data_IF_889258150775
#
_entry.id   IF_889258150775
#
_cell.length_a   1.000
_cell.length_b   1.000
_cell.length_c   1.000
_cell.angle_alpha   90.00
_cell.angle_beta   90.00
_cell.angle_gamma   90.00
#
_symmetry.space_group_name_H-M   'P 1'
#
loop_
_entity.id
_entity.type
_entity.pdbx_description
1 polymer ?
#
# COMPACT_ATOMS: atom_id res chain seq x y z
N UNK A 1 -41.20 -9.49 1.98
CA UNK A 1 -39.76 -9.57 1.55
C UNK A 1 -39.01 -8.56 1.86
N UNK A 2 -38.40 -8.23 2.74
CA UNK A 2 -37.81 -6.52 2.37
C UNK A 2 -37.27 -6.78 1.35
N UNK A 3 -37.08 -5.52 1.15
CA UNK A 3 -36.09 -4.93 0.20
C UNK A 3 -34.73 -4.72 0.23
N UNK A 4 -33.79 -4.94 -0.64
CA UNK A 4 -32.61 -4.45 -0.60
C UNK A 4 -32.08 -3.67 0.05
N UNK A 5 -32.70 -2.22 0.11
CA UNK A 5 -32.51 -0.67 0.00
C UNK A 5 -33.15 -1.15 1.92
N UNK A 6 -34.14 -1.69 2.46
CA UNK A 6 -34.38 -1.81 3.48
C UNK A 6 -33.46 -2.66 4.23
N UNK A 7 -32.71 -3.34 3.86
CA UNK A 7 -31.75 -4.35 4.38
C UNK A 7 -30.64 -3.53 4.48
N UNK A 8 -30.06 -2.93 3.55
CA UNK A 8 -28.84 -1.73 3.65
C UNK A 8 -29.27 -0.75 4.66
N UNK A 9 -30.85 -0.14 5.06
CA UNK A 9 -30.37 1.06 5.28
C UNK A 9 -30.28 0.56 7.26
N UNK A 10 -31.30 -0.72 7.22
CA UNK A 10 -31.00 -1.29 8.98
C UNK A 10 -29.43 -1.89 9.07
N UNK A 11 -29.00 -2.05 7.76
CA UNK A 11 -27.07 -2.46 8.32
C UNK A 11 -26.49 -0.89 8.66
N UNK A 12 -27.20 0.23 7.93
CA UNK A 12 -26.62 1.58 8.44
C UNK A 12 -26.65 1.89 9.72
N UNK A 13 -28.01 1.24 10.22
CA UNK A 13 -27.86 1.47 11.87
C UNK A 13 -27.48 0.86 12.61
N UNK A 14 -26.97 -0.44 12.34
CA UNK A 14 -26.03 -1.37 12.68
C UNK A 14 -24.88 -0.82 12.91
N UNK A 15 -24.24 -0.65 12.19
CA UNK A 15 -23.11 -0.33 11.72
C UNK A 15 -22.94 1.29 12.91
N UNK A 16 -23.43 1.96 12.69
CA UNK A 16 -23.73 3.60 13.37
C UNK A 16 -23.62 3.30 14.57
N UNK A 17 -24.16 2.14 15.08
CA UNK A 17 -24.41 1.32 16.59
C UNK A 17 -22.93 1.00 17.02
N UNK A 18 -22.11 0.28 15.96
CA UNK A 18 -20.88 -0.54 16.27
C UNK A 18 -20.79 -1.61 16.50
N UNK A 19 -22.16 -2.05 15.93
CA UNK A 19 -22.61 -3.98 15.81
C UNK A 19 -22.34 -4.21 14.38
N UNK A 20 -20.80 -4.30 14.35
CA UNK A 20 -20.64 -4.11 12.88
C UNK A 20 -20.77 -6.01 12.21
N UNK A 21 -20.50 -7.44 13.16
CA UNK A 21 -20.80 -8.36 12.56
C UNK A 21 -22.62 -8.19 12.25
N UNK A 22 -23.20 -7.94 12.77
CA UNK A 22 -24.81 -7.60 12.31
C UNK A 22 -25.07 -7.25 11.32
N UNK A 23 -24.24 -5.88 11.18
CA UNK A 23 -24.21 -5.14 9.58
C UNK A 23 -23.79 -5.60 8.81
N UNK A 24 -23.14 -6.39 8.76
CA UNK A 24 -22.13 -7.46 7.60
C UNK A 24 -23.34 -8.54 7.35
N UNK A 25 -24.15 -8.88 8.35
CA UNK A 25 -24.73 -9.99 7.56
C UNK A 25 -26.26 -9.47 7.13
N UNK A 26 -26.80 -8.51 7.54
CA UNK A 26 -28.02 -7.76 6.36
C UNK A 26 -26.69 -6.54 5.47
N UNK A 27 -26.12 -6.57 5.66
CA UNK A 27 -25.23 -6.22 3.63
C UNK A 27 -25.24 -7.13 2.97
N UNK A 28 -24.86 -8.64 3.42
CA UNK A 28 -24.57 -9.32 2.70
C UNK A 28 -26.07 -10.17 1.94
N UNK A 29 -27.29 -9.88 2.99
CA UNK A 29 -28.21 -10.39 2.38
C UNK A 29 -29.09 -9.16 1.09
N UNK A 30 -28.66 -8.11 1.66
CA UNK A 30 -28.99 -6.74 0.75
C UNK A 30 -27.88 -7.15 -1.31
N UNK A 31 -27.10 -7.65 -0.49
CA UNK A 31 -26.31 -7.81 -1.64
C UNK A 31 -26.69 -8.71 -2.69
N UNK A 32 -27.15 -9.73 -1.71
CA UNK A 32 -27.87 -11.17 -2.71
C UNK A 32 -28.70 -10.73 -3.60
N UNK A 33 -29.63 -9.68 -2.92
CA UNK A 33 -30.91 -9.50 -3.70
C UNK A 33 -30.93 -8.24 -4.62
N UNK A 34 -29.58 -7.27 -4.34
CA UNK A 34 -29.34 -5.83 -5.15
C UNK A 34 -29.05 -6.07 -6.76
N UNK A 35 -29.31 -5.29 -7.52
CA UNK A 35 -28.22 -5.06 -8.71
C UNK A 35 -27.16 -4.65 -8.26
N UNK A 36 -26.36 -4.91 -9.56
CA UNK A 36 -24.76 -4.23 -9.14
C UNK A 36 -24.27 -3.18 -8.37
N UNK A 37 -25.05 -1.66 -8.80
CA UNK A 37 -25.04 -1.11 -8.29
C UNK A 37 -25.40 -0.63 -6.53
N UNK A 38 -26.48 -1.41 -5.99
CA UNK A 38 -26.80 -1.42 -4.99
C UNK A 38 -25.62 -2.43 -4.58
N UNK A 39 -25.13 -3.73 -4.90
CA UNK A 39 -24.24 -4.65 -4.76
C UNK A 39 -22.66 -3.99 -4.39
N UNK A 40 -22.44 -3.46 -5.17
CA UNK A 40 -21.03 -2.48 -4.69
C UNK A 40 -20.85 -1.69 -3.40
N UNK A 41 -22.12 -1.48 -3.58
CA UNK A 41 -22.38 -0.08 -2.25
C UNK A 41 -22.32 -1.40 -1.19
N UNK A 42 -23.26 -2.32 -0.72
CA UNK A 42 -23.06 -3.09 -0.30
C UNK A 42 -21.91 -3.70 0.46
N UNK A 43 -20.61 -4.17 -0.53
CA UNK A 43 -19.56 -4.63 -0.36
C UNK A 43 -18.63 -3.59 -0.21
N UNK A 44 -18.76 -2.25 -0.44
CA UNK A 44 -18.30 -1.23 0.02
C UNK A 44 -18.22 -1.03 1.58
N UNK A 45 -19.62 -1.08 2.21
CA UNK A 45 -19.50 -1.00 3.64
C UNK A 45 -19.14 -2.22 4.05
N UNK A 46 -19.58 -3.24 3.68
CA UNK A 46 -18.76 -4.92 4.43
C UNK A 46 -17.56 -4.52 4.54
N UNK A 47 -16.77 -4.35 3.48
CA UNK A 47 -15.24 -3.57 3.66
C UNK A 47 -15.22 -2.70 4.75
N UNK A 48 -15.76 -2.03 5.14
CA UNK A 48 -15.71 -0.50 5.93
C UNK A 48 -15.83 -1.35 7.23
N UNK A 49 -17.02 -2.01 8.00
CA UNK A 49 -16.91 -3.25 8.61
C UNK A 49 -15.93 -3.90 9.41
N UNK A 50 -15.37 -4.80 8.32
CA UNK A 50 -14.19 -5.65 8.37
C UNK A 50 -12.94 -4.69 8.94
N UNK A 51 -13.08 -3.73 7.78
CA UNK A 51 -11.69 -2.30 8.38
C UNK A 51 -12.01 -1.44 9.85
N UNK A 52 -12.91 -1.64 10.01
CA UNK A 52 -13.34 -1.29 11.76
C UNK A 52 -13.35 -2.39 12.54
N UNK A 53 -13.35 -3.46 12.39
CA UNK A 53 -12.91 -4.74 13.43
C UNK A 53 -11.92 -5.44 13.27
N UNK A 54 -10.52 -4.42 12.38
CA UNK A 54 -9.31 -4.68 12.39
C UNK A 54 -8.90 -5.87 11.60
N UNK A 55 -10.34 -6.83 11.13
CA UNK A 55 -10.12 -8.07 9.91
C UNK A 55 -9.84 -7.37 8.60
N UNK A 56 -8.42 -6.65 7.89
CA UNK A 56 -7.61 -6.61 7.26
C UNK A 56 -7.51 -7.37 5.86
N UNK A 57 -7.61 -8.38 5.95
CA UNK A 57 -7.60 -9.59 5.04
C UNK A 57 -9.44 -9.64 4.58
N UNK A 58 -10.68 -9.80 5.37
CA UNK A 58 -12.11 -9.52 4.68
C UNK A 58 -12.04 -8.27 4.07
N UNK A 59 -11.27 -7.30 4.82
CA UNK A 59 -12.15 -6.03 4.21
C UNK A 59 -10.93 -5.75 2.87
N UNK A 60 -10.14 -6.70 2.95
CA UNK A 60 -9.11 -6.52 1.35
C UNK A 60 -10.08 -6.87 0.46
N UNK A 61 -10.53 -8.31 0.95
CA UNK A 61 -11.48 -8.94 0.24
C UNK A 61 -12.68 -8.62 -0.61
N UNK A 62 -13.60 -7.77 0.17
CA UNK A 62 -14.65 -7.26 -0.07
C UNK A 62 -14.38 -5.66 -0.33
N UNK A 63 -13.13 -5.13 -0.50
CA UNK A 63 -12.77 -4.09 -1.49
C UNK A 63 -12.52 -4.44 -2.95
N UNK A 64 -11.91 -5.43 -3.59
CA UNK A 64 -11.98 -6.13 -4.65
C UNK A 64 -12.88 -6.41 -4.88
N UNK A 65 -14.19 -7.01 -4.38
CA UNK A 65 -15.52 -7.33 -4.81
C UNK A 65 -16.06 -6.27 -4.97
N UNK A 66 -16.33 -4.92 -4.64
CA UNK A 66 -16.81 -3.77 -5.09
C UNK A 66 -16.17 -3.07 -6.07
N UNK A 67 -14.77 -3.42 -6.34
CA UNK A 67 -14.01 -2.54 -6.88
C UNK A 67 -14.46 -3.08 -8.95
N UNK A 68 -14.64 -4.80 -8.20
CA UNK A 68 -14.93 -5.37 -9.60
C UNK A 68 -15.87 -4.96 -10.43
N UNK A 69 -17.39 -4.96 -9.51
CA UNK A 69 -18.35 -3.91 -10.01
C UNK A 69 -18.08 -2.37 -10.30
N UNK A 70 -17.23 -1.78 -9.64
CA UNK A 70 -17.74 -0.20 -9.37
C UNK A 70 -15.91 -0.01 -9.61
N UNK A 71 -15.33 0.36 -10.31
CA UNK A 71 -13.75 0.58 -10.78
C UNK A 71 -13.62 1.89 -10.15
N UNK A 72 -14.54 2.60 -10.67
CA UNK A 72 -13.87 4.04 -9.93
C UNK A 72 -14.62 4.51 -8.89
N UNK A 73 -15.03 3.67 -7.78
CA UNK A 73 -15.96 3.71 -6.03
C UNK A 73 -14.43 4.37 -5.18
N UNK A 74 -14.06 5.32 -5.18
CA UNK A 74 -12.54 6.27 -4.46
C UNK A 74 -12.48 5.64 -3.12
N UNK A 75 -13.51 5.56 -2.80
CA UNK A 75 -13.45 5.74 -0.91
C UNK A 75 -12.84 3.88 -1.02
N UNK A 76 -13.47 3.22 -1.36
CA UNK A 76 -13.02 1.71 -1.30
C UNK A 76 -11.77 1.10 -1.71
N UNK A 77 -10.94 2.36 -2.93
CA UNK A 77 -9.60 2.15 -3.77
C UNK A 77 -9.26 2.73 -2.47
N UNK A 78 -9.33 3.86 -1.76
CA UNK A 78 -8.64 4.64 -0.78
C UNK A 78 -8.03 3.27 0.36
N UNK A 79 -9.47 3.05 0.82
CA UNK A 79 -9.26 1.51 2.04
C UNK A 79 -8.80 0.51 1.84
N UNK A 80 -8.54 -0.06 -0.21
CA UNK A 80 -7.49 -0.86 -0.18
C UNK A 80 -6.33 -0.73 -0.28
N UNK A 81 -5.53 0.55 -0.64
CA UNK A 81 -4.79 1.14 -0.51
C UNK A 81 -4.06 1.52 0.81
N UNK A 82 -5.25 1.85 1.81
CA UNK A 82 -4.86 1.90 3.43
C UNK A 82 -3.93 0.45 3.88
N UNK A 83 -5.25 -0.23 3.62
CA UNK A 83 -5.01 -1.83 4.07
C UNK A 83 -3.45 -2.75 3.39
N UNK A 84 -3.32 -1.86 2.04
CA UNK A 84 -1.72 -2.39 1.45
C UNK A 84 -0.58 -1.77 2.39
N UNK A 85 -0.69 -0.14 2.97
CA UNK A 85 0.01 0.08 3.51
C UNK A 85 0.65 -0.16 4.92
N UNK A 86 -0.68 -0.49 5.58
CA UNK A 86 -0.66 -1.28 6.72
C UNK A 86 0.45 -2.68 6.79
N UNK A 87 -0.11 -3.32 5.78
CA UNK A 87 0.58 -4.92 5.18
C UNK A 87 2.22 -4.34 5.29
N UNK A 88 2.28 -3.12 4.93
CA UNK A 88 3.61 -2.93 3.78
C UNK A 88 4.10 -3.13 2.75
N UNK A 89 2.68 -3.60 2.22
CA UNK A 89 3.07 -3.73 0.88
C UNK A 89 3.03 -2.77 0.03
N UNK A 90 3.97 -1.43 0.15
CA UNK A 90 3.76 -0.04 -0.28
C UNK A 90 4.06 -0.54 -1.76
N UNK A 91 4.61 -0.90 -2.47
CA UNK A 91 4.60 -1.83 -4.41
C UNK A 91 3.37 -1.50 -4.84
N UNK A 92 2.68 -2.75 -3.83
CA UNK A 92 0.99 -2.70 -4.29
C UNK A 92 0.05 -1.47 -4.06
N UNK A 93 0.38 -0.81 -3.31
CA UNK A 93 -0.28 0.03 -3.31
C UNK A 93 0.06 1.72 -4.14
N UNK A 94 1.46 0.96 -4.75
CA UNK A 94 1.45 2.21 -5.64
C UNK A 94 0.96 1.79 -7.30
N UNK A 95 1.03 0.40 -7.10
CA UNK A 95 -0.01 -0.10 -8.34
C UNK A 95 -1.45 0.18 -8.22
N UNK A 96 -1.96 0.19 -6.80
CA UNK A 96 -3.37 0.54 -7.05
C UNK A 96 -3.62 2.01 -7.45
N UNK A 97 -2.89 2.58 -6.90
CA UNK A 97 -2.60 4.38 -7.01
C UNK A 97 -2.99 4.23 -8.94
N UNK A 98 -2.56 4.02 -9.54
CA UNK A 98 -2.62 3.72 -11.19
C UNK A 98 -3.75 3.79 -11.93
N UNK A 99 -4.49 2.82 -10.24
CA UNK A 99 -5.74 1.94 -11.15
C UNK A 99 -6.91 2.65 -11.34
N UNK A 100 -6.99 4.20 -10.57
CA UNK A 100 -7.90 4.90 -10.22
C UNK A 100 -7.82 6.06 -9.18
N UNK A 101 -9.16 6.91 -9.23
CA UNK A 101 -8.79 8.32 -8.66
C UNK A 101 -8.72 8.21 -7.07
N UNK A 102 -7.97 8.94 -6.36
CA UNK A 102 -8.05 8.95 -4.62
C UNK A 102 -7.55 10.25 -4.14
N UNK A 103 -8.08 10.60 -2.99
CA UNK A 103 -7.36 12.05 -2.55
C UNK A 103 -5.91 12.64 -2.57
N UNK A 104 -6.18 13.49 -2.80
CA UNK A 104 -4.27 13.90 -3.13
C UNK A 104 -3.24 13.99 -2.59
N UNK A 105 -3.68 13.85 -0.76
CA UNK A 105 -2.98 13.78 0.67
C UNK A 105 -2.67 11.87 0.30
N UNK A 106 -3.41 11.50 0.61
CA UNK A 106 -3.33 9.72 0.55
C UNK A 106 -2.28 9.52 -0.84
N UNK A 107 -2.50 9.98 -2.66
CA UNK A 107 -1.76 10.03 -3.45
C UNK A 107 0.09 10.37 -3.24
N UNK A 108 -0.22 11.48 -2.05
CA UNK A 108 1.09 12.13 -1.59
C UNK A 108 1.67 11.47 -0.85
N UNK A 109 1.32 10.82 0.05
CA UNK A 109 1.62 10.12 1.51
C UNK A 109 1.89 8.65 1.42
N UNK A 110 1.66 8.17 -0.03
CA UNK A 110 2.48 6.62 -0.74
C UNK A 110 3.54 7.49 -1.26
N UNK A 111 3.49 7.98 -1.94
CA UNK A 111 4.46 8.68 -2.82
C UNK A 111 5.59 8.95 -1.37
N UNK A 112 5.40 9.36 -0.88
CA UNK A 112 6.76 9.60 0.25
C UNK A 112 6.93 8.30 1.00
N UNK A 113 6.10 7.48 1.31
CA UNK A 113 6.61 6.11 1.73
C UNK A 113 7.50 5.34 0.63
N UNK A 114 7.02 5.45 -0.79
CA UNK A 114 7.49 4.69 -1.46
C UNK A 114 8.88 5.29 -1.41
N UNK A 115 9.13 6.69 -1.67
CA UNK A 115 10.42 6.98 -1.69
C UNK A 115 11.71 6.84 -0.56
N UNK A 116 10.87 6.97 0.48
CA UNK A 116 11.86 6.34 1.65
C UNK A 116 11.99 4.90 1.66
N UNK A 117 11.57 3.92 1.29
CA UNK A 117 12.15 2.44 1.33
C UNK A 117 12.75 2.50 -0.05
N UNK A 118 12.69 3.39 -0.74
CA UNK A 118 13.42 3.00 -2.16
C UNK A 118 14.69 3.88 -1.42
N UNK A 119 14.99 5.00 -0.86
CA UNK A 119 16.51 5.44 -0.07
C UNK A 119 16.86 4.12 0.56
N UNK A 120 16.41 3.72 1.67
CA UNK A 120 16.48 2.94 2.28
C UNK A 120 17.18 1.44 1.82
N UNK A 121 16.34 0.76 0.43
CA UNK A 121 16.90 -0.36 0.12
C UNK A 121 18.30 -0.37 -0.76
N UNK A 122 18.21 1.11 -1.06
CA UNK A 122 19.31 1.72 -1.47
C UNK A 122 20.79 1.79 -0.62
N UNK A 123 20.29 2.22 -0.02
CA UNK A 123 21.40 2.50 1.39
C UNK A 123 21.85 0.97 1.67
N UNK A 124 21.11 -0.03 1.75
CA UNK A 124 21.50 -1.29 2.39
C UNK A 124 22.29 -2.24 1.16
N UNK A 125 21.61 -1.80 -0.17
CA UNK A 125 22.07 -2.66 -1.32
C UNK A 125 23.96 -1.72 -1.40
N UNK A 126 23.77 -0.57 -1.12
CA UNK A 126 25.47 0.37 -1.17
C UNK A 126 26.20 -0.20 -0.46
N UNK A 127 25.80 -0.40 0.94
CA UNK A 127 26.53 -0.96 2.01
C UNK A 127 26.83 -2.58 1.87
N UNK A 128 25.98 -3.48 0.54
CA UNK A 128 26.47 -4.93 0.64
C UNK A 128 27.48 -5.10 -0.48
N UNK A 129 27.65 -4.06 -1.30
CA UNK A 129 28.57 -3.54 -2.51
C UNK A 129 29.66 -2.81 -1.65
N UNK A 130 29.53 -2.28 -1.16
CA UNK A 130 30.97 -2.25 -0.33
C UNK A 130 31.57 -3.43 0.55
N UNK A 131 30.82 -3.99 0.71
CA UNK A 131 31.17 -4.85 1.94
C UNK A 131 31.66 -6.17 1.03
N UNK A 132 31.07 -6.51 -0.07
CA UNK A 132 31.88 -7.33 -1.30
C UNK A 132 32.81 -6.81 -1.92
N UNK A 133 32.90 -5.66 -2.12
CA UNK A 133 34.38 -5.01 -2.60
C UNK A 133 35.55 -4.56 -1.80
N UNK A 134 35.23 -4.90 -0.48
CA UNK A 134 36.30 -4.95 0.57
C UNK A 134 36.58 -6.72 0.65
N UNK A 135 35.71 -7.17 0.42
CA UNK A 135 36.06 -8.77 0.40
C UNK A 135 36.72 -9.05 -0.74
N UNK A 136 36.73 -8.82 -1.62
CA UNK A 136 37.75 -9.22 -3.08
C UNK A 136 38.93 -8.54 -2.35
N UNK A 137 39.03 -7.05 -2.65
CA UNK A 137 40.13 -6.00 -1.91
C UNK A 137 41.24 -6.91 -0.47
N UNK A 138 40.53 -6.87 0.50
CA UNK A 138 41.06 -7.46 1.17
C UNK A 138 41.71 -8.81 1.09
N UNK A 139 41.84 -9.71 0.24
CA UNK A 139 42.49 -10.96 -0.15
C UNK A 139 43.86 -10.17 -0.78
N UNK A 140 43.88 -9.11 -1.09
CA UNK A 140 45.47 -8.27 -1.55
C UNK A 140 46.04 -7.39 -0.98
N UNK A 141 45.29 -7.04 0.83
CA UNK A 141 45.40 -6.15 1.80
C UNK A 141 45.04 -4.62 0.96
N UNK A 142 43.50 -4.61 0.64
CA UNK A 142 43.61 -3.47 -0.14
C UNK A 142 42.04 -3.54 0.95
N UNK A 143 41.42 -2.22 1.03
CA UNK A 143 40.32 -1.89 1.36
C UNK A 143 39.63 -0.98 0.20
N UNK A 144 37.96 -0.54 -0.35
CA UNK A 144 37.93 0.59 -0.50
C UNK A 144 37.71 1.84 -0.20
N UNK A 145 38.25 2.32 0.97
CA UNK A 145 38.55 3.30 2.10
C UNK A 145 39.86 3.79 1.39
N UNK A 146 41.05 2.85 0.73
CA UNK A 146 42.04 3.38 0.47
C UNK A 146 41.93 4.09 -1.35
N UNK A 147 41.08 3.83 -1.33
CA UNK A 147 40.74 4.74 -2.68
C UNK A 147 40.09 6.03 -2.45
N UNK A 148 40.75 7.44 -2.67
CA UNK A 148 40.11 8.57 -3.06
C UNK A 148 39.82 8.96 -4.23
N UNK A 149 38.82 9.90 -4.22
CA UNK A 149 37.74 10.32 -5.94
C UNK A 149 38.07 12.06 -5.50
N UNK A 150 38.73 12.33 -5.92
CA UNK A 150 38.47 13.86 -6.03
C UNK A 150 37.91 14.37 -7.51
N UNK A 151 37.07 15.42 -7.44
CA UNK A 151 36.48 15.86 -8.97
C UNK A 151 37.32 17.09 -9.43
N UNK A 152 38.17 17.15 -10.60
CA UNK A 152 38.64 18.22 -11.25
C UNK A 152 37.82 19.62 -11.22
N UNK A 153 38.42 20.76 -11.53
CA UNK A 153 37.99 22.03 -12.42
C UNK A 153 37.32 21.70 -13.47
N UNK A 154 37.96 20.93 -14.16
CA UNK A 154 37.80 20.59 -16.09
C UNK A 154 36.61 19.51 -15.58
N UNK A 155 35.75 19.20 -14.49
CA UNK A 155 34.98 17.69 -14.34
C UNK A 155 35.34 16.22 -14.55
N UNK A 156 36.80 16.07 -14.29
CA UNK A 156 37.48 15.34 -14.68
C UNK A 156 37.18 14.37 -13.03
N UNK A 157 37.51 13.30 -13.71
CA UNK A 157 37.74 11.99 -11.83
C UNK A 157 39.13 11.70 -11.55
N UNK A 158 39.56 11.93 -10.82
CA UNK A 158 40.90 11.91 -10.13
C UNK A 158 40.84 10.86 -8.99
N UNK A 159 41.07 9.35 -9.32
CA UNK A 159 41.33 8.50 -8.13
C UNK A 159 42.65 8.19 -7.68
N UNK A 160 42.47 8.98 -5.88
CA UNK A 160 44.22 8.49 -5.48
C UNK A 160 44.80 7.37 -4.18
N UNK A 161 45.52 6.42 -4.63
CA UNK A 161 45.38 5.45 -3.33
C UNK A 161 46.21 6.10 -2.49
N UNK A 162 45.50 5.62 -1.00
CA UNK A 162 46.72 5.74 -0.08
C UNK A 162 46.68 4.41 1.12
N UNK A 163 47.58 3.86 0.94
CA UNK A 163 47.84 2.91 1.57
C UNK A 163 48.27 3.78 3.06
N UNK A 164 47.31 2.62 3.79
CA UNK A 164 47.79 3.24 5.30
C UNK A 164 49.01 1.65 6.09
#
# INVERSE_FOLDING_TARGET
>A
MESPLELKEQANVLYRNKEYQEAIDLYEKSAELADDDLKSICYGNISLCYYNLEDFEESFEYCEKALAIKADYVKVRERKIRILLLQGKVKDAKEELEKGDVAPDLKKEVEEISAKEFEKEKEEMLGKLKDLGNTVLGKFGLSLDSFQVNKSESGGYNINFKNN
#
